data_IF_634458921800
#
_entry.id   IF_634458921800
#
_cell.length_a   1.000
_cell.length_b   1.000
_cell.length_c   1.000
_cell.angle_alpha   90.00
_cell.angle_beta   90.00
_cell.angle_gamma   90.00
#
_symmetry.space_group_name_H-M   'P 1'
#
loop_
_entity.id
_entity.type
_entity.pdbx_description
1 polymer ?
#
# COMPACT_ATOMS: atom_id res chain seq x y z
N UNK A 1 46.51 -36.75 -8.48
CA UNK A 1 46.15 -34.88 -7.64
C UNK A 1 44.79 -34.53 -8.46
N UNK A 2 44.55 -34.73 -9.34
CA UNK A 2 43.51 -33.78 -10.68
C UNK A 2 42.20 -34.41 -9.78
N UNK A 3 41.74 -35.29 -9.59
CA UNK A 3 40.72 -36.43 -9.23
C UNK A 3 40.58 -35.89 -7.55
N UNK A 4 41.57 -35.83 -6.63
CA UNK A 4 41.36 -35.61 -5.28
C UNK A 4 41.21 -34.18 -5.20
N UNK A 5 41.56 -33.51 -5.95
CA UNK A 5 41.41 -31.89 -6.01
C UNK A 5 40.08 -31.55 -6.23
N UNK A 6 39.29 -32.26 -7.28
CA UNK A 6 38.05 -31.88 -8.58
C UNK A 6 37.00 -32.31 -7.15
N UNK A 7 36.92 -33.26 -5.95
CA UNK A 7 36.30 -33.81 -5.30
C UNK A 7 36.28 -32.84 -4.23
N UNK A 8 37.26 -32.83 -3.56
CA UNK A 8 37.49 -31.16 -2.59
C UNK A 8 36.90 -29.93 -3.44
N UNK A 9 37.20 -29.61 -4.29
CA UNK A 9 36.50 -28.16 -4.53
C UNK A 9 34.87 -28.95 -4.96
N UNK A 10 33.96 -29.78 -5.42
CA UNK A 10 33.22 -30.04 -5.36
C UNK A 10 32.40 -30.03 -3.92
N UNK A 11 33.06 -30.65 -2.88
CA UNK A 11 32.52 -30.63 -1.41
C UNK A 11 33.06 -29.29 -1.39
N UNK A 12 33.51 -27.96 -1.12
CA UNK A 12 33.53 -26.92 -0.95
C UNK A 12 32.51 -26.38 -1.69
N UNK A 13 32.05 -26.28 -2.79
CA UNK A 13 30.83 -25.97 -3.76
C UNK A 13 29.66 -26.38 -3.03
N UNK A 14 29.39 -27.33 -2.55
CA UNK A 14 27.84 -28.01 -1.73
C UNK A 14 27.61 -27.20 -0.29
N UNK A 15 29.17 -27.16 0.42
CA UNK A 15 29.14 -26.69 1.64
C UNK A 15 28.92 -25.04 1.52
N UNK A 16 29.43 -24.59 0.95
CA UNK A 16 29.32 -22.89 0.45
C UNK A 16 27.78 -22.67 -0.04
N UNK A 17 27.43 -23.37 -1.09
CA UNK A 17 25.73 -23.31 -1.71
C UNK A 17 25.16 -23.69 -0.38
N UNK A 18 25.35 -24.73 0.55
CA UNK A 18 23.97 -25.04 1.48
C UNK A 18 24.43 -23.36 2.27
N UNK A 19 25.45 -23.17 2.80
CA UNK A 19 25.63 -22.04 3.53
C UNK A 19 24.69 -20.68 3.44
N UNK A 20 25.07 -20.06 1.89
CA UNK A 20 24.06 -19.23 1.07
C UNK A 20 22.70 -19.39 1.06
N UNK A 21 22.28 -21.01 1.24
CA UNK A 21 20.78 -21.01 1.14
C UNK A 21 20.29 -20.93 2.25
N UNK A 22 20.84 -21.53 3.25
CA UNK A 22 20.45 -21.62 4.68
C UNK A 22 20.57 -20.01 5.13
N UNK A 23 21.22 -18.71 4.66
CA UNK A 23 21.64 -17.55 4.91
C UNK A 23 20.06 -17.00 4.68
N UNK A 24 19.62 -17.54 3.08
CA UNK A 24 18.87 -16.66 2.61
C UNK A 24 17.72 -17.17 2.90
N UNK A 25 17.45 -18.49 3.58
CA UNK A 25 16.28 -19.10 4.05
C UNK A 25 15.69 -18.33 5.46
N UNK A 26 16.88 -18.02 6.81
CA UNK A 26 16.72 -17.63 7.43
C UNK A 26 16.36 -15.74 7.52
N UNK A 27 17.22 -15.59 6.45
CA UNK A 27 16.65 -13.94 6.24
C UNK A 27 15.39 -13.69 5.61
N UNK A 28 14.64 -14.31 4.64
CA UNK A 28 13.43 -14.81 4.48
C UNK A 28 12.59 -14.99 5.21
N UNK A 29 12.92 -15.60 5.91
CA UNK A 29 11.74 -16.35 7.39
C UNK A 29 11.43 -15.30 8.49
N UNK A 30 12.84 -14.54 8.51
CA UNK A 30 12.63 -13.53 9.63
C UNK A 30 11.75 -12.32 9.36
N UNK A 31 10.97 -11.56 7.82
CA UNK A 31 10.83 -11.14 7.63
C UNK A 31 9.20 -11.30 6.60
N UNK A 32 9.13 -13.03 6.71
CA UNK A 32 7.99 -13.29 5.99
C UNK A 32 6.70 -13.53 7.29
N UNK A 33 5.56 -13.19 7.07
CA UNK A 33 4.57 -13.57 8.17
C UNK A 33 3.35 -14.40 7.32
N UNK A 34 2.50 -15.12 7.73
CA UNK A 34 1.63 -16.12 7.55
C UNK A 34 0.48 -14.87 6.92
N UNK A 35 0.21 -13.83 7.52
CA UNK A 35 -0.98 -13.08 7.07
C UNK A 35 -0.24 -11.59 7.18
N UNK A 36 -1.02 -11.18 5.44
CA UNK A 36 -0.95 -9.60 5.55
C UNK A 36 -0.71 -8.61 6.45
N UNK A 37 -1.84 -8.60 7.22
CA UNK A 37 -2.09 -7.60 8.34
C UNK A 37 -0.76 -7.79 9.28
N UNK A 38 -0.28 -9.13 9.68
CA UNK A 38 1.03 -9.14 10.54
C UNK A 38 2.26 -8.55 9.46
N UNK A 39 2.18 -9.30 8.57
CA UNK A 39 3.84 -8.61 7.73
C UNK A 39 3.56 -7.01 7.83
N UNK A 40 1.80 -6.38 7.91
CA UNK A 40 2.28 -4.56 7.50
C UNK A 40 2.42 -4.34 9.04
N UNK A 41 1.96 -4.82 9.82
CA UNK A 41 2.76 -4.01 11.52
C UNK A 41 3.65 -4.63 11.89
N UNK A 42 4.47 -5.22 10.94
CA UNK A 42 5.91 -5.26 11.12
C UNK A 42 6.79 -4.20 10.66
N UNK A 43 6.70 -3.59 10.12
CA UNK A 43 7.52 -2.33 9.26
C UNK A 43 6.83 -1.35 9.88
N UNK A 44 5.96 -1.02 10.58
CA UNK A 44 5.39 0.00 11.81
C UNK A 44 4.89 -0.40 12.29
N UNK A 45 4.91 -0.47 14.15
CA UNK A 45 4.18 -0.50 15.15
C UNK A 45 3.46 0.48 15.52
N UNK A 46 3.45 1.71 15.08
CA UNK A 46 2.67 2.58 15.75
C UNK A 46 0.88 2.39 14.40
N UNK A 47 1.10 1.38 13.33
CA UNK A 47 -0.35 1.22 12.57
C UNK A 47 -1.51 0.81 13.53
N UNK A 48 -2.41 1.69 13.93
CA UNK A 48 -3.99 1.86 14.09
C UNK A 48 -4.83 1.01 13.69
N UNK A 49 -5.06 0.88 12.13
CA UNK A 49 -5.76 0.54 11.53
C UNK A 49 -5.12 0.10 10.53
N UNK A 50 -5.66 -1.18 9.29
CA UNK A 50 -4.67 -1.64 8.34
C UNK A 50 -6.39 -2.12 7.50
N UNK A 51 -6.77 -1.53 6.26
CA UNK A 51 -7.58 -1.48 5.10
C UNK A 51 -7.15 -2.24 3.95
N UNK A 52 -7.61 -3.14 4.12
CA UNK A 52 -7.16 -3.98 2.62
C UNK A 52 -8.67 -3.14 1.20
N UNK A 53 -7.26 -3.19 0.24
CA UNK A 53 -7.86 -2.44 -1.32
C UNK A 53 -8.06 -3.61 -2.17
N UNK A 54 -7.06 -4.14 -2.33
CA UNK A 54 -6.86 -5.18 -3.36
C UNK A 54 -6.02 -6.45 -2.79
N UNK A 55 -6.07 -7.49 -3.53
CA UNK A 55 -5.44 -8.41 -2.87
C UNK A 55 -5.45 -9.31 -4.03
N UNK A 56 -4.14 -10.31 -4.89
CA UNK A 56 -4.55 -10.18 -6.38
C UNK A 56 -3.37 -11.30 -6.36
N UNK A 57 -3.56 -12.78 -6.20
CA UNK A 57 -2.30 -13.76 -6.44
C UNK A 57 -1.56 -13.29 -5.28
N UNK A 58 -0.53 -13.52 -5.34
CA UNK A 58 0.91 -12.99 -5.17
C UNK A 58 1.21 -11.43 -4.52
N UNK A 59 0.49 -10.42 -4.60
CA UNK A 59 0.28 -9.55 -4.39
C UNK A 59 -0.98 -8.21 -3.48
N UNK A 60 -0.54 -7.86 -3.00
CA UNK A 60 -1.65 -6.88 -1.87
C UNK A 60 -1.26 -5.28 -1.65
N UNK A 61 -2.57 -4.89 -1.53
CA UNK A 61 -2.27 -3.48 -1.49
C UNK A 61 -3.48 -3.35 -0.37
N UNK A 62 -3.04 -2.90 0.97
CA UNK A 62 -3.34 -1.95 2.22
C UNK A 62 -2.78 -0.43 2.00
N UNK A 63 -3.94 -0.18 2.88
CA UNK A 63 -3.65 1.33 3.11
C UNK A 63 -3.90 1.02 4.78
N UNK A 64 -3.17 2.62 5.45
CA UNK A 64 -3.21 2.19 7.27
C UNK A 64 -3.51 3.62 7.76
N UNK A 65 -3.94 3.52 8.66
CA UNK A 65 -4.00 4.88 9.79
C UNK A 65 -2.80 4.77 10.33
N UNK A 66 -1.84 5.48 10.81
CA UNK A 66 -0.62 5.57 11.93
C UNK A 66 -1.01 6.64 13.15
N UNK A 67 -0.38 6.01 13.82
CA UNK A 67 -0.61 6.82 15.45
C UNK A 67 -0.68 8.27 15.46
N UNK A 68 -0.24 9.09 14.55
CA UNK A 68 -0.38 10.42 14.22
C UNK A 68 -1.35 10.62 13.10
N UNK A 69 -1.96 9.49 13.20
CA UNK A 69 -3.64 9.77 11.98
C UNK A 69 -3.00 10.18 10.58
N UNK A 70 -2.05 10.00 10.14
CA UNK A 70 -1.91 10.17 8.75
C UNK A 70 -2.15 8.81 7.80
N UNK A 71 -2.43 8.88 6.60
CA UNK A 71 -2.83 7.89 5.74
C UNK A 71 -1.54 7.19 5.33
N UNK A 72 -1.02 6.04 5.06
CA UNK A 72 -0.27 5.50 4.93
C UNK A 72 -0.85 4.45 3.66
N UNK A 73 0.21 3.96 2.57
CA UNK A 73 -0.17 2.96 1.81
C UNK A 73 1.25 1.62 1.89
N UNK A 74 0.97 0.92 1.80
CA UNK A 74 1.96 -0.61 1.52
C UNK A 74 1.24 -1.28 0.48
N UNK A 75 2.25 -2.00 -0.19
CA UNK A 75 2.70 -3.24 -0.94
C UNK A 75 3.14 -4.22 -0.26
N UNK A 76 2.30 -5.33 -0.75
CA UNK A 76 2.88 -6.59 -0.01
C UNK A 76 3.06 -7.46 -1.26
N UNK A 77 3.51 -8.35 -0.79
CA UNK A 77 4.17 -9.49 -1.80
C UNK A 77 4.17 -10.36 -0.77
N UNK A 78 3.44 -11.87 -1.28
CA UNK A 78 3.35 -13.57 -0.89
C UNK A 78 4.69 -14.19 -1.89
N UNK A 79 5.79 -14.26 -0.68
CA UNK A 79 6.45 -15.20 -1.00
C UNK A 79 6.57 -16.31 -0.47
N UNK A 80 7.75 -17.90 -0.79
CA UNK A 80 7.42 -19.09 -0.53
C UNK A 80 7.44 -19.26 1.06
N UNK A 81 7.58 -18.72 1.83
CA UNK A 81 7.64 -18.36 3.45
C UNK A 81 6.52 -17.62 3.84
N UNK A 82 6.09 -16.81 2.81
CA UNK A 82 4.75 -16.01 3.29
C UNK A 82 4.33 -14.46 2.94
N UNK A 83 3.92 -14.05 3.38
CA UNK A 83 3.47 -12.04 3.60
C UNK A 83 4.74 -11.64 3.63
N UNK A 84 5.27 -10.42 3.02
CA UNK A 84 6.22 -9.59 3.90
C UNK A 84 6.05 -8.24 2.84
N UNK A 85 6.52 -6.87 3.57
CA UNK A 85 6.24 -5.75 2.96
C UNK A 85 7.57 -5.60 1.77
N UNK A 86 6.73 -5.17 0.38
CA UNK A 86 7.76 -4.72 -0.40
C UNK A 86 7.99 -3.25 -0.37
N UNK A 87 7.06 -2.41 -0.40
CA UNK A 87 6.79 -1.50 -0.29
C UNK A 87 6.05 -0.44 0.61
N UNK A 88 6.17 0.54 1.34
CA UNK A 88 5.48 1.21 2.41
C UNK A 88 5.82 2.51 2.28
N UNK A 89 4.79 3.25 2.46
CA UNK A 89 5.12 4.79 2.50
C UNK A 89 3.70 5.26 3.39
N UNK A 90 4.55 5.98 4.07
CA UNK A 90 3.48 7.29 5.02
C UNK A 90 3.18 8.48 4.29
N UNK A 91 2.35 8.83 3.93
CA UNK A 91 2.41 10.23 3.35
C UNK A 91 1.41 11.21 4.22
N UNK A 92 1.59 12.20 4.30
CA UNK A 92 1.41 13.35 5.46
C UNK A 92 -0.60 13.17 5.26
N UNK A 93 -1.26 12.45 4.55
CA UNK A 93 -2.58 12.79 3.69
C UNK A 93 -2.87 12.91 5.32
N UNK A 94 -3.79 13.79 6.15
CA UNK A 94 -4.35 13.61 7.52
C UNK A 94 -5.43 13.16 7.34
N UNK A 95 -5.99 12.52 8.19
CA UNK A 95 -7.23 12.79 8.05
C UNK A 95 -8.03 14.02 8.54
N UNK A 96 -7.43 14.84 9.24
CA UNK A 96 -8.40 16.22 9.27
C UNK A 96 -7.78 16.98 7.86
N UNK A 97 -8.97 16.69 7.16
CA UNK A 97 -8.73 17.64 5.77
C UNK A 97 -9.04 19.14 5.87
N UNK A 98 -8.07 19.39 5.49
CA UNK A 98 -7.95 21.03 5.13
C UNK A 98 -9.69 21.14 4.16
N UNK A 99 -9.52 23.00 4.26
CA UNK A 99 -10.67 23.32 3.40
C UNK A 99 -10.91 23.07 1.85
N UNK A 100 -9.78 22.68 1.50
CA UNK A 100 -9.21 22.48 -0.23
C UNK A 100 -9.66 20.73 -0.02
N UNK A 101 -10.19 20.54 -1.03
CA UNK A 101 -11.02 18.98 -0.86
C UNK A 101 -9.93 18.17 -1.70
N UNK A 102 -9.18 18.66 -2.65
CA UNK A 102 -8.06 17.81 -3.44
C UNK A 102 -6.86 18.36 -2.81
N UNK A 103 -6.34 19.39 -1.49
CA UNK A 103 -5.61 19.11 -0.48
C UNK A 103 -4.49 18.16 -0.33
N UNK A 104 -5.19 17.12 -0.09
CA UNK A 104 -4.95 16.01 0.53
C UNK A 104 -4.49 14.62 -0.30
N UNK A 105 -3.56 14.81 -1.32
CA UNK A 105 -3.25 13.58 -2.02
C UNK A 105 -1.64 12.96 -2.11
N UNK A 106 -2.05 11.93 -1.91
CA UNK A 106 -0.19 11.18 -1.61
C UNK A 106 0.13 10.96 -3.25
N UNK A 107 0.74 10.34 -3.52
CA UNK A 107 1.76 9.49 -4.92
C UNK A 107 3.32 8.74 -4.14
N UNK A 108 3.29 8.07 -5.01
CA UNK A 108 3.92 6.86 -4.77
C UNK A 108 3.74 5.69 -5.73
N UNK A 109 5.39 6.17 -6.78
CA UNK A 109 5.04 5.68 -8.04
C UNK A 109 3.96 4.92 -8.46
N UNK A 110 3.35 4.17 -9.14
CA UNK A 110 2.18 3.75 -10.00
C UNK A 110 0.85 4.66 -9.05
N UNK A 111 1.16 4.47 -7.67
CA UNK A 111 -0.16 4.54 -7.12
C UNK A 111 -0.11 5.92 -6.37
N UNK A 112 -1.80 6.42 -6.57
CA UNK A 112 -2.43 8.50 -6.37
C UNK A 112 -3.23 7.61 -5.18
N UNK A 113 -3.19 8.35 -4.41
CA UNK A 113 -4.24 7.97 -3.49
C UNK A 113 -4.53 9.36 -2.27
N UNK A 114 -5.86 9.56 -1.86
CA UNK A 114 -6.45 10.45 -1.00
C UNK A 114 -7.33 9.90 0.25
N UNK A 115 -7.65 10.98 0.75
CA UNK A 115 -8.94 11.37 1.38
C UNK A 115 -10.11 12.42 1.29
N UNK A 116 -11.05 11.82 1.32
CA UNK A 116 -12.21 13.06 0.96
C UNK A 116 -13.66 12.83 2.20
N UNK A 117 -14.59 13.54 2.27
CA UNK A 117 -15.70 13.66 3.05
C UNK A 117 -16.49 12.43 2.01
N UNK A 118 -17.25 10.92 2.62
CA UNK A 118 -18.00 10.59 1.91
C UNK A 118 -19.68 10.97 1.59
N UNK A 119 -19.03 11.89 0.43
CA UNK A 119 -20.68 12.03 0.29
C UNK A 119 -21.16 11.95 -0.79
N UNK A 120 -22.36 11.29 -1.23
CA UNK A 120 -22.96 10.69 -2.16
C UNK A 120 -22.66 11.97 -3.69
N UNK A 121 -22.63 11.41 -5.05
CA UNK A 121 -22.40 11.59 -6.09
C UNK A 121 -21.30 12.13 -6.07
N UNK A 122 -20.26 12.13 -5.48
CA UNK A 122 -18.45 12.11 -5.68
C UNK A 122 -18.05 10.73 -6.40
N UNK A 123 -16.98 11.30 -7.73
CA UNK A 123 -16.29 10.77 -8.18
C UNK A 123 -14.68 11.08 -8.69
N UNK A 124 -13.76 10.23 -8.51
CA UNK A 124 -12.31 11.06 -8.91
C UNK A 124 -12.10 10.44 -10.23
N UNK A 125 -11.18 11.02 -10.89
CA UNK A 125 -11.02 10.35 -12.64
C UNK A 125 -9.30 10.78 -12.55
N UNK A 126 -8.89 9.92 -12.54
CA UNK A 126 -7.00 9.88 -12.58
C UNK A 126 -6.71 10.51 -14.27
N UNK A 127 -6.00 11.37 -14.81
CA UNK A 127 -6.37 10.98 -16.04
C UNK A 127 -7.56 10.62 -17.07
N UNK A 128 -8.07 10.82 -16.73
CA UNK A 128 -9.45 10.47 -17.23
C UNK A 128 -10.37 8.59 -17.03
N UNK A 129 -9.74 8.41 -16.06
CA UNK A 129 -10.16 6.75 -15.80
C UNK A 129 -10.89 7.23 -14.01
N UNK A 130 -11.74 5.96 -13.63
CA UNK A 130 -12.28 6.22 -12.48
C UNK A 130 -10.92 5.55 -11.64
N UNK A 131 -11.07 6.51 -10.41
CA UNK A 131 -10.63 5.94 -9.34
C UNK A 131 -11.53 4.91 -8.42
N UNK A 132 -11.01 3.89 -8.17
CA UNK A 132 -11.90 3.31 -6.68
C UNK A 132 -12.16 4.21 -5.59
N UNK A 133 -13.11 3.45 -4.81
CA UNK A 133 -13.53 4.06 -3.60
C UNK A 133 -13.97 3.26 -2.73
N UNK A 134 -13.32 3.36 -1.31
CA UNK A 134 -13.60 3.09 -0.53
C UNK A 134 -13.87 3.54 0.73
N UNK A 135 -15.19 3.41 0.87
CA UNK A 135 -16.03 3.34 2.50
C UNK A 135 -14.86 3.27 3.87
N UNK A 136 -14.40 4.11 4.13
CA UNK A 136 -13.68 3.51 5.75
C UNK A 136 -15.17 3.20 6.62
N UNK A 137 -15.98 3.88 7.20
CA UNK A 137 -16.87 3.16 8.26
C UNK A 137 -17.33 2.27 7.79
N UNK A 138 -17.47 1.45 6.45
CA UNK A 138 -17.87 0.21 6.18
C UNK A 138 -16.81 -0.62 6.21
N UNK A 139 -15.41 -0.39 6.26
CA UNK A 139 -14.46 -1.23 6.24
C UNK A 139 -13.63 -1.21 7.99
N UNK A 140 -14.22 -0.22 8.42
CA UNK A 140 -13.33 -0.16 9.87
C UNK A 140 -14.16 -0.15 11.15
N UNK A 141 -15.52 -0.09 10.93
CA UNK A 141 -16.89 -0.32 12.00
C UNK A 141 -16.47 0.97 12.64
N UNK A 142 -16.37 -0.06 14.24
CA UNK A 142 -16.51 1.26 15.27
C UNK A 142 -14.95 1.77 14.75
N UNK A 143 -14.52 1.31 14.62
CA UNK A 143 -13.08 1.82 14.38
C UNK A 143 -12.40 3.28 14.28
N UNK A 144 -13.45 3.73 12.94
CA UNK A 144 -13.50 4.38 12.10
C UNK A 144 -13.97 5.73 12.94
N UNK A 145 -14.70 5.63 14.15
CA UNK A 145 -15.46 6.45 14.65
C UNK A 145 -14.38 6.88 15.84
N UNK A 146 -13.29 5.77 16.40
CA UNK A 146 -12.23 6.10 17.39
C UNK A 146 -11.22 6.39 16.41
N UNK A 147 -11.32 6.38 15.05
CA UNK A 147 -9.96 7.39 14.75
C UNK A 147 -10.62 8.34 13.23
N UNK A 148 -11.87 8.71 14.04
CA UNK A 148 -12.42 10.33 13.39
C UNK A 148 -12.40 10.56 11.68
N UNK A 149 -12.48 8.97 11.29
CA UNK A 149 -12.57 8.60 9.55
C UNK A 149 -13.64 8.27 9.36
N UNK A 150 -15.07 8.15 10.24
CA UNK A 150 -16.25 7.67 9.83
C UNK A 150 -17.20 8.52 8.66
N UNK A 151 -16.74 9.39 8.65
CA UNK A 151 -17.31 10.68 7.61
C UNK A 151 -16.35 10.59 5.87
N UNK A 152 -15.54 10.06 6.46
CA UNK A 152 -14.06 9.88 4.98
C UNK A 152 -14.15 8.88 4.31
N UNK A 153 -14.03 8.74 3.05
CA UNK A 153 -13.72 7.94 2.06
C UNK A 153 -12.22 7.87 1.47
N UNK A 154 -11.71 6.73 1.34
CA UNK A 154 -10.34 6.56 0.38
C UNK A 154 -10.46 6.02 -0.82
N UNK A 155 -9.67 7.23 -1.52
CA UNK A 155 -10.19 7.09 -2.90
C UNK A 155 -8.49 6.73 -3.39
N UNK A 156 -8.52 5.96 -4.67
CA UNK A 156 -7.31 5.15 -5.20
C UNK A 156 -6.82 4.96 -6.61
N UNK A 157 -6.23 5.23 -7.65
CA UNK A 157 -6.00 4.99 -8.03
C UNK A 157 -4.24 4.06 -8.84
N UNK A 158 -3.96 2.95 -9.20
CA UNK A 158 -3.20 2.64 -9.46
C UNK A 158 -3.26 2.30 -10.95
N UNK A 159 -2.06 2.75 -11.58
CA UNK A 159 -1.98 2.89 -13.46
C UNK A 159 -0.16 3.16 -13.22
N UNK A 160 0.07 2.70 -14.52
CA UNK A 160 1.28 2.83 -15.07
C UNK A 160 2.35 4.34 -14.95
N UNK A 161 3.06 4.68 -14.33
CA UNK A 161 3.44 5.75 -13.90
C UNK A 161 3.88 6.59 -15.49
N UNK A 162 3.10 7.71 -15.38
CA UNK A 162 3.03 9.14 -15.88
C UNK A 162 3.72 10.09 -15.15
N UNK A 163 4.37 10.47 -15.60
CA UNK A 163 5.10 11.26 -14.83
C UNK A 163 4.27 13.09 -14.04
N UNK A 164 3.20 12.75 -14.28
CA UNK A 164 2.21 13.84 -14.60
C UNK A 164 0.59 13.08 -14.35
N UNK A 165 0.09 13.24 -12.90
CA UNK A 165 -1.51 12.38 -12.97
C UNK A 165 -2.35 14.04 -12.64
N UNK A 166 -3.32 14.20 -13.64
CA UNK A 166 -4.18 15.29 -13.77
C UNK A 166 -5.49 14.23 -12.41
N UNK A 167 -5.83 14.87 -11.51
CA UNK A 167 -6.59 14.18 -10.49
C UNK A 167 -7.84 15.33 -10.75
N UNK A 168 -9.19 14.42 -11.05
CA UNK A 168 -10.28 15.49 -11.42
C UNK A 168 -11.16 14.80 -10.06
N UNK A 169 -12.03 15.64 -9.68
CA UNK A 169 -13.05 15.50 -8.69
C UNK A 169 -14.34 16.06 -9.49
N UNK A 170 -15.62 15.47 -9.42
CA UNK A 170 -16.63 15.83 -9.82
C UNK A 170 -17.86 14.96 -9.63
N UNK A 171 -18.71 15.89 -9.44
CA UNK A 171 -20.38 15.65 -9.49
C UNK A 171 -20.90 14.30 -10.44
N UNK A 172 -20.70 12.75 -9.67
CA UNK A 172 -21.81 12.26 -10.19
C UNK A 172 -22.96 12.65 -11.52
N UNK A 173 -23.63 12.73 -10.80
CA UNK A 173 -25.87 13.30 -11.01
C UNK A 173 -25.69 14.40 -12.05
N UNK A 174 -24.50 15.92 -11.54
CA UNK A 174 -24.40 17.38 -12.43
C UNK A 174 -23.40 17.15 -13.50
N UNK A 175 -23.12 15.95 -13.27
CA UNK A 175 -21.03 15.80 -14.04
C UNK A 175 -20.71 17.11 -14.19
N UNK A 176 -20.68 17.75 -13.06
CA UNK A 176 -20.06 19.35 -12.99
C UNK A 176 -18.84 18.85 -12.61
N UNK A 177 -17.38 19.36 -12.58
CA UNK A 177 -16.31 19.48 -12.10
C UNK A 177 -16.61 20.50 -11.04
N UNK A 178 -15.81 19.40 -9.89
CA UNK A 178 -15.79 20.14 -8.20
C UNK A 178 -14.66 20.42 -8.70
N UNK A 179 -13.65 20.27 -8.64
CA UNK A 179 -11.67 20.55 -7.95
C UNK A 179 -11.25 19.63 -9.41
N UNK A 180 -9.78 20.23 -9.75
CA UNK A 180 -8.67 19.73 -10.21
C UNK A 180 -7.45 19.68 -9.91
N UNK A 181 -6.61 19.00 -9.82
CA UNK A 181 -4.87 19.01 -9.09
C UNK A 181 -4.24 18.38 -10.25
N UNK A 182 -3.30 18.88 -10.55
CA UNK A 182 -1.89 17.94 -11.33
C UNK A 182 -1.27 17.80 -9.74
N UNK A 183 -0.69 16.37 -10.17
CA UNK A 183 0.19 15.47 -9.11
C UNK A 183 1.23 15.02 -10.20
N UNK A 184 2.62 14.76 -9.08
CA UNK A 184 3.80 14.60 -9.97
C UNK A 184 4.21 13.32 -9.36
#
# INVERSE_FOLDING_TARGET
MKQQSIKISIILLIVFSAYFLCSAFVKERSVSFTEPEKALKNVDEDILASISAEEKGDQALYFFIDSKHNLGAAKLHKGLLGWKVIQSRISPVRTNLPNDILSNIATEGDLVYGLLPNEENQSIKVNGIDAKWIDLQSKLGVKAVQYHVDQLALWYFQGKDSTQKNVILFNEETKKKLDERSVY
#
